data_IF_633873247948
#
_entry.id   IF_633873247948
#
_cell.length_a   1.000
_cell.length_b   1.000
_cell.length_c   1.000
_cell.angle_alpha   90.00
_cell.angle_beta   90.00
_cell.angle_gamma   90.00
#
_symmetry.space_group_name_H-M   'P 1'
#
loop_
_entity.id
_entity.type
_entity.pdbx_description
1 polymer ?
#
# COMPACT_ATOMS: atom_id res chain seq x y z
N UNK A 1 -2.88 -4.09 -0.97
CA UNK A 1 -1.78 -2.57 -1.47
C UNK A 1 -2.33 -1.69 -0.42
N UNK A 2 -1.52 -0.95 -0.31
CA UNK A 2 -1.25 0.20 0.93
C UNK A 2 -1.25 1.86 -0.02
N UNK A 3 -2.48 2.48 0.21
CA UNK A 3 -2.17 3.94 -0.72
C UNK A 3 -1.92 4.75 0.53
N UNK A 4 -1.05 5.92 -0.63
CA UNK A 4 -0.60 6.61 0.35
C UNK A 4 -1.19 8.33 -0.31
N UNK A 5 -1.76 8.99 0.56
CA UNK A 5 -2.65 9.93 0.16
C UNK A 5 -2.09 11.36 1.47
N UNK A 6 -1.09 12.01 0.64
CA UNK A 6 -0.68 13.00 0.99
C UNK A 6 -1.12 14.42 1.46
N UNK A 7 -1.76 14.95 2.57
CA UNK A 7 -2.46 16.33 2.85
C UNK A 7 -2.62 17.54 2.02
N UNK A 8 -1.33 17.79 1.12
CA UNK A 8 -0.71 18.89 0.27
C UNK A 8 -1.53 18.25 -0.99
N UNK A 9 -1.88 16.88 -1.60
CA UNK A 9 -2.19 16.29 -3.15
C UNK A 9 -0.91 16.44 -3.52
N UNK A 10 0.33 16.34 -3.40
CA UNK A 10 1.11 15.82 -3.92
C UNK A 10 1.66 14.94 -3.89
N UNK A 11 2.11 14.03 -4.67
CA UNK A 11 3.23 12.80 -4.57
C UNK A 11 4.59 12.96 -4.53
N UNK A 12 4.72 13.98 -5.34
CA UNK A 12 5.98 14.43 -5.62
C UNK A 12 6.73 15.51 -4.79
N UNK A 13 6.80 15.28 -3.71
CA UNK A 13 7.44 16.54 -2.76
C UNK A 13 8.67 15.65 -2.35
N UNK A 14 10.08 15.82 -1.86
CA UNK A 14 10.61 15.12 -1.03
C UNK A 14 10.71 14.22 -0.12
N UNK A 15 9.51 14.64 0.51
CA UNK A 15 8.98 14.17 2.36
C UNK A 15 8.00 12.91 1.68
N UNK A 16 7.27 13.17 0.97
CA UNK A 16 6.40 12.05 0.54
C UNK A 16 6.62 11.18 -0.69
N UNK A 17 7.84 11.34 -1.49
CA UNK A 17 8.32 10.36 -2.00
C UNK A 17 9.52 9.69 -0.69
N UNK A 18 10.22 10.47 0.07
CA UNK A 18 10.79 9.46 1.12
C UNK A 18 9.91 8.28 1.99
N UNK A 19 8.59 8.55 2.28
CA UNK A 19 7.75 8.41 2.98
C UNK A 19 7.43 6.84 2.29
N UNK A 20 7.29 6.75 0.99
CA UNK A 20 6.88 5.73 0.19
C UNK A 20 8.29 5.01 -0.14
N UNK A 21 9.48 5.33 -0.37
CA UNK A 21 10.57 4.26 0.01
C UNK A 21 10.85 4.04 1.36
N UNK A 22 10.46 4.46 2.43
CA UNK A 22 10.48 4.08 3.55
C UNK A 22 9.12 2.82 3.74
N UNK A 23 8.28 3.19 3.32
CA UNK A 23 6.80 2.13 3.66
C UNK A 23 7.12 1.28 2.43
N UNK A 24 7.63 0.88 1.30
CA UNK A 24 8.50 -0.18 0.77
C UNK A 24 9.72 -0.34 1.47
N UNK A 25 10.17 -0.49 1.93
CA UNK A 25 10.93 -0.70 2.83
C UNK A 25 10.46 -1.54 4.00
N UNK A 26 9.80 -1.01 4.41
CA UNK A 26 8.73 -2.04 6.08
C UNK A 26 7.93 -3.19 5.32
N UNK A 27 7.25 -2.17 4.19
CA UNK A 27 6.43 -3.63 3.19
C UNK A 27 7.64 -4.94 3.00
N UNK A 28 8.71 -4.72 2.79
CA UNK A 28 9.42 -6.33 2.16
C UNK A 28 9.38 -7.08 3.87
N UNK A 29 9.16 -6.07 4.95
CA UNK A 29 9.59 -7.06 5.93
C UNK A 29 8.10 -7.51 6.43
N UNK A 30 7.15 -7.54 6.20
CA UNK A 30 5.70 -8.11 6.55
C UNK A 30 6.20 -9.73 6.13
N UNK A 31 5.44 -10.28 6.85
CA UNK A 31 5.37 -11.82 6.63
C UNK A 31 4.76 -12.42 5.55
N UNK A 32 5.44 -13.30 4.51
CA UNK A 32 4.46 -14.12 3.30
C UNK A 32 5.03 -12.89 2.20
N UNK A 33 5.41 -11.83 2.67
CA UNK A 33 5.40 -10.80 1.16
C UNK A 33 6.98 -11.35 0.24
N UNK A 34 6.55 -11.69 -0.96
CA UNK A 34 7.17 -11.79 -1.80
C UNK A 34 7.57 -10.85 -3.15
N UNK A 35 7.02 -9.93 -2.86
CA UNK A 35 7.41 -8.73 -4.11
C UNK A 35 6.89 -7.81 -3.22
N UNK A 36 7.56 -6.35 -3.93
CA UNK A 36 6.68 -5.28 -3.32
C UNK A 36 7.01 -4.41 -4.37
N UNK A 37 5.85 -3.40 -5.03
CA UNK A 37 6.51 -2.32 -5.95
C UNK A 37 5.80 -1.23 -5.61
N UNK A 38 6.34 -0.20 -5.90
CA UNK A 38 5.94 1.25 -5.92
C UNK A 38 6.24 1.82 -6.62
N UNK A 39 6.20 3.18 -7.16
CA UNK A 39 6.84 4.30 -7.63
C UNK A 39 8.53 4.42 -7.67
N UNK A 40 8.55 4.41 -6.10
CA UNK A 40 10.26 4.54 -5.22
C UNK A 40 11.34 3.06 -6.03
N UNK A 41 10.53 2.32 -5.90
CA UNK A 41 11.16 0.71 -6.88
C UNK A 41 11.37 0.43 -8.21
N UNK A 42 10.80 1.52 -9.19
CA UNK A 42 10.24 1.46 -11.03
C UNK A 42 11.22 1.91 -11.25
N UNK A 43 11.89 0.48 -11.96
CA UNK A 43 13.40 0.40 -12.72
C UNK A 43 12.92 1.16 -14.00
N UNK A 44 13.87 2.45 -14.29
CA UNK A 44 14.15 3.47 -15.18
C UNK A 44 15.30 3.27 -15.61
N UNK A 45 15.17 3.20 -17.68
CA UNK A 45 16.95 2.69 -18.11
C UNK A 45 16.88 4.37 -18.76
N UNK A 46 17.94 4.76 -19.03
CA UNK A 46 18.47 5.91 -19.51
C UNK A 46 19.67 5.86 -20.72
N UNK A 47 19.64 6.07 -21.50
CA UNK A 47 20.96 5.96 -22.33
C UNK A 47 21.88 7.12 -22.29
N UNK A 48 23.32 7.26 -21.79
CA UNK A 48 23.36 8.27 -21.77
C UNK A 48 25.13 8.07 -22.81
N UNK A 49 25.58 8.44 -23.55
CA UNK A 49 26.60 8.46 -24.67
C UNK A 49 26.16 6.76 -24.93
N UNK A 50 27.26 5.85 -24.81
CA UNK A 50 27.43 4.58 -25.39
C UNK A 50 26.90 3.52 -24.16
N UNK A 51 26.75 4.45 -22.75
CA UNK A 51 26.31 3.65 -21.71
C UNK A 51 24.76 3.30 -21.67
N UNK A 52 24.14 2.67 -20.95
CA UNK A 52 22.67 2.28 -20.56
C UNK A 52 22.50 2.02 -18.96
N UNK A 53 21.84 2.90 -18.21
CA UNK A 53 22.14 3.12 -17.16
C UNK A 53 20.42 3.21 -16.44
N UNK A 54 20.61 1.99 -15.80
CA UNK A 54 19.51 0.98 -15.11
C UNK A 54 19.60 1.12 -13.53
N UNK A 55 18.72 2.06 -13.59
CA UNK A 55 18.35 2.68 -11.73
C UNK A 55 16.82 2.63 -11.67
N UNK A 56 16.58 2.68 -9.54
CA UNK A 56 15.02 3.20 -9.61
C UNK A 56 15.32 4.80 -10.00
N UNK A 57 13.50 4.82 -10.22
CA UNK A 57 13.36 5.90 -11.04
C UNK A 57 13.60 7.15 -9.45
N UNK A 58 13.57 7.13 -8.38
CA UNK A 58 13.49 7.44 -7.39
C UNK A 58 14.44 7.00 -6.38
N UNK A 59 15.81 7.35 -6.10
CA UNK A 59 17.33 7.00 -5.49
C UNK A 59 17.57 7.84 -3.95
N UNK A 60 17.48 8.94 -4.07
CA UNK A 60 17.26 9.70 -2.34
C UNK A 60 16.32 10.97 -2.61
N UNK A 61 15.04 10.61 -2.34
CA UNK A 61 14.30 11.91 -2.23
C UNK A 61 14.15 13.23 -1.63
N UNK A 62 15.15 12.94 -0.71
CA UNK A 62 15.12 14.14 -0.25
C UNK A 62 16.54 15.25 -0.56
N UNK A 63 17.40 14.73 -1.33
CA UNK A 63 18.49 14.70 -1.77
C UNK A 63 18.77 15.41 -3.51
N UNK A 64 17.09 15.08 -3.74
CA UNK A 64 16.37 15.62 -5.04
C UNK A 64 16.36 16.92 -5.44
N UNK A 65 16.65 17.34 -6.39
CA UNK A 65 16.69 19.00 -7.06
C UNK A 65 14.87 19.09 -7.17
N UNK A 66 14.35 19.96 -7.34
CA UNK A 66 12.92 20.58 -8.09
C UNK A 66 12.84 19.87 -9.49
N UNK A 67 13.57 20.55 -10.45
CA UNK A 67 13.81 19.59 -11.42
C UNK A 67 14.04 18.43 -11.74
N UNK A 68 14.81 17.23 -11.04
CA UNK A 68 14.61 15.78 -10.99
C UNK A 68 13.39 15.56 -10.46
N UNK A 69 12.34 16.12 -9.27
CA UNK A 69 11.39 16.07 -8.70
C UNK A 69 10.14 16.04 -10.08
N UNK A 70 10.24 17.18 -10.89
CA UNK A 70 9.34 17.42 -11.91
C UNK A 70 9.46 16.14 -12.94
N UNK A 71 10.82 15.91 -12.89
CA UNK A 71 11.67 14.43 -13.89
C UNK A 71 10.39 13.39 -14.15
N UNK A 72 11.03 13.37 -12.54
CA UNK A 72 10.16 11.76 -12.35
C UNK A 72 8.54 12.44 -11.54
N UNK A 73 7.89 13.04 -12.01
CA UNK A 73 6.66 13.78 -11.94
C UNK A 73 6.05 12.97 -13.17
N UNK A 74 6.91 13.45 -14.62
CA UNK A 74 6.83 13.86 -15.77
C UNK A 74 6.57 11.82 -16.21
N UNK A 75 7.74 11.35 -16.13
CA UNK A 75 7.95 9.77 -16.18
C UNK A 75 6.86 9.11 -15.83
N UNK A 76 6.43 8.89 -14.31
CA UNK A 76 5.39 8.26 -13.72
C UNK A 76 4.10 8.84 -13.65
N UNK A 77 3.78 9.73 -14.54
CA UNK A 77 2.35 9.85 -14.94
C UNK A 77 2.31 9.44 -16.65
N UNK A 78 3.46 9.59 -16.87
CA UNK A 78 3.11 8.80 -18.26
C UNK A 78 3.54 7.63 -18.84
N UNK A 79 4.13 6.89 -17.61
CA UNK A 79 4.48 5.06 -17.75
C UNK A 79 3.79 4.78 -17.69
N UNK A 80 2.89 3.43 -18.38
CA UNK A 80 1.66 2.99 -18.29
C UNK A 80 1.70 1.79 -17.22
N UNK A 81 2.71 1.47 -16.95
CA UNK A 81 3.27 0.64 -15.62
C UNK A 81 2.94 1.24 -14.20
N UNK A 82 2.73 2.97 -14.08
CA UNK A 82 2.96 3.23 -13.41
C UNK A 82 1.69 4.10 -12.98
N UNK A 83 1.09 4.59 -14.22
CA UNK A 83 -0.25 5.09 -14.26
C UNK A 83 -1.42 4.27 -13.68
N UNK A 84 -2.13 5.19 -13.31
CA UNK A 84 -3.39 3.96 -13.14
C UNK A 84 -3.29 3.10 -12.06
N UNK A 85 -2.31 2.45 -11.74
CA UNK A 85 -1.84 1.20 -11.19
C UNK A 85 -1.10 1.29 -9.75
N UNK A 86 -0.16 2.11 -9.89
CA UNK A 86 0.88 2.87 -9.05
C UNK A 86 1.07 4.19 -8.45
N UNK A 87 -0.06 5.19 -9.59
CA UNK A 87 0.60 6.23 -9.19
C UNK A 87 -0.88 6.93 -10.16
N UNK A 88 -1.62 7.88 -9.12
CA UNK A 88 -3.07 8.34 -9.53
C UNK A 88 -2.99 9.15 -10.71
N UNK A 89 -3.59 9.32 -11.93
CA UNK A 89 -3.18 10.39 -12.65
C UNK A 89 -3.23 11.67 -13.05
N UNK A 90 -3.35 12.35 -11.34
CA UNK A 90 -2.62 13.55 -11.21
C UNK A 90 -1.86 13.88 -10.04
N UNK A 91 -1.18 12.68 -9.44
CA UNK A 91 -0.06 12.46 -8.75
C UNK A 91 -0.52 12.94 -7.26
N UNK A 92 -2.16 12.49 -6.85
CA UNK A 92 -2.37 12.98 -5.50
C UNK A 92 -2.69 11.89 -4.72
N UNK A 93 -2.53 10.87 -5.25
CA UNK A 93 -2.48 9.07 -4.19
C UNK A 93 -1.48 8.76 -5.60
N UNK A 94 -0.29 7.75 -4.64
CA UNK A 94 0.55 6.74 -4.54
C UNK A 94 0.03 5.23 -4.29
N UNK A 95 0.26 3.85 -4.83
CA UNK A 95 0.40 2.76 -3.60
C UNK A 95 1.43 2.27 -3.97
N UNK A 96 1.61 1.55 -2.72
CA UNK A 96 2.56 0.75 -2.25
C UNK A 96 1.81 -0.91 -2.38
N UNK A 97 2.32 -1.84 -3.68
CA UNK A 97 1.55 -3.16 -3.31
C UNK A 97 2.76 -3.85 -3.08
N UNK A 98 1.95 -4.56 -1.91
CA UNK A 98 2.61 -5.53 -1.41
C UNK A 98 2.28 -7.24 -1.97
N UNK A 99 2.74 -7.87 -2.83
CA UNK A 99 2.22 -9.03 -3.19
C UNK A 99 2.59 -10.01 -2.14
N UNK A 100 1.52 -10.85 -1.66
CA UNK A 100 1.75 -12.22 -0.39
C UNK A 100 1.54 -13.44 -1.01
N UNK A 101 2.46 -14.04 -0.61
CA UNK A 101 2.40 -15.40 -1.18
C UNK A 101 2.54 -16.66 0.21
N UNK A 102 0.87 -16.80 0.54
CA UNK A 102 0.09 -17.73 1.84
C UNK A 102 0.44 -19.06 1.29
N UNK A 103 0.50 -19.78 2.68
CA UNK A 103 0.92 -20.97 2.50
C UNK A 103 -0.44 -21.99 1.93
N UNK A 104 -1.50 -21.57 2.63
CA UNK A 104 -3.35 -21.49 2.30
C UNK A 104 -3.45 -23.18 3.48
N UNK A 105 -2.66 -23.13 4.06
CA UNK A 105 -2.35 -24.11 5.79
C UNK A 105 -3.53 -23.39 6.69
N UNK A 106 -3.57 -22.50 7.04
CA UNK A 106 -4.23 -22.10 7.89
C UNK A 106 -5.30 -21.00 7.65
N UNK A 107 -7.17 -20.92 7.55
CA UNK A 107 -8.01 -20.01 7.01
C UNK A 107 -7.88 -18.70 7.78
N UNK A 108 -7.16 -18.76 8.93
CA UNK A 108 -6.87 -17.54 9.97
C UNK A 108 -5.93 -16.39 9.14
N UNK A 109 -4.56 -17.26 8.46
CA UNK A 109 -3.42 -16.35 7.88
C UNK A 109 -3.87 -14.72 7.46
N UNK A 110 -5.15 -15.00 6.59
CA UNK A 110 -5.74 -14.08 6.00
C UNK A 110 -5.85 -12.45 6.89
N UNK A 111 -6.37 -12.96 8.58
CA UNK A 111 -6.55 -12.26 9.21
C UNK A 111 -5.15 -11.88 10.18
N UNK A 112 -4.71 -12.96 10.61
CA UNK A 112 -2.96 -12.47 11.23
C UNK A 112 -2.12 -11.02 10.22
N UNK A 113 -2.14 -11.73 8.93
CA UNK A 113 -1.70 -10.81 7.79
C UNK A 113 -2.33 -9.00 7.81
N UNK A 114 -3.88 -9.12 7.71
CA UNK A 114 -4.64 -8.10 8.02
C UNK A 114 -3.95 -7.01 9.26
N UNK A 115 -3.87 -7.89 10.46
CA UNK A 115 -3.74 -6.87 11.87
C UNK A 115 -2.20 -6.53 11.81
N UNK A 116 -1.28 -7.26 11.15
CA UNK A 116 -0.12 -6.82 11.19
C UNK A 116 0.46 -5.96 10.31
N UNK A 117 -0.28 -5.94 9.01
CA UNK A 117 -0.64 -4.97 7.96
C UNK A 117 -1.41 -3.51 8.72
N UNK A 118 -2.29 -3.30 9.86
CA UNK A 118 -3.49 -2.20 10.29
C UNK A 118 -2.05 -1.73 11.26
N UNK A 119 -1.61 -2.64 11.87
CA UNK A 119 -0.37 -2.12 12.83
C UNK A 119 0.80 -1.40 11.86
N UNK A 120 1.55 -2.02 11.25
CA UNK A 120 2.42 -0.96 10.08
C UNK A 120 1.99 0.58 9.86
N UNK A 121 0.77 0.40 9.25
CA UNK A 121 -0.41 1.24 9.03
C UNK A 121 0.08 2.69 10.05
N UNK A 122 -0.76 2.10 11.70
CA UNK A 122 -1.03 2.92 12.46
C UNK A 122 0.54 3.39 12.75
N UNK A 123 1.74 2.49 12.96
CA UNK A 123 2.64 2.75 13.47
C UNK A 123 3.41 3.86 11.95
N UNK A 124 3.34 3.70 11.02
CA UNK A 124 3.69 4.71 9.95
C UNK A 124 2.90 6.03 9.89
N UNK A 125 1.53 5.89 10.08
CA UNK A 125 0.98 7.04 10.21
C UNK A 125 0.96 8.43 11.55
N UNK A 126 1.97 7.74 12.56
CA UNK A 126 2.52 8.40 13.86
C UNK A 126 3.82 9.05 13.50
N UNK A 127 4.53 8.22 12.51
CA UNK A 127 5.75 9.19 11.98
C UNK A 127 5.59 10.00 11.02
N UNK A 128 4.69 9.59 9.72
CA UNK A 128 3.99 10.62 9.10
C UNK A 128 3.02 11.15 8.91
N UNK A 129 2.43 12.25 9.95
CA UNK A 129 1.17 12.78 10.03
C UNK A 129 0.21 13.37 9.29
N UNK A 130 1.31 13.93 8.23
CA UNK A 130 0.51 14.43 7.17
C UNK A 130 0.30 13.33 5.72
N UNK A 131 0.34 12.23 6.53
CA UNK A 131 -0.05 11.17 5.20
C UNK A 131 -1.29 10.43 5.77
N UNK A 132 -2.31 10.08 5.03
CA UNK A 132 -3.83 9.70 4.98
C UNK A 132 -3.37 8.12 4.51
N UNK A 133 -2.98 7.08 5.11
CA UNK A 133 -2.77 5.87 4.43
C UNK A 133 -4.45 4.81 4.37
N UNK A 134 -4.40 4.37 3.42
CA UNK A 134 -5.70 3.45 3.17
C UNK A 134 -5.13 1.92 2.65
N UNK A 135 -6.24 1.04 3.42
CA UNK A 135 -5.93 -0.29 3.23
C UNK A 135 -6.56 -0.85 2.10
N UNK A 136 -6.08 -1.35 1.09
CA UNK A 136 -6.65 -1.95 0.11
C UNK A 136 -6.35 -4.14 -0.47
N UNK A 137 -7.08 -4.40 -1.25
CA UNK A 137 -6.73 -5.69 -2.04
C UNK A 137 -7.33 -7.05 -1.53
N UNK A 138 -6.78 -8.14 -2.09
CA UNK A 138 -7.57 -9.44 -1.54
C UNK A 138 -7.54 -10.27 0.21
N UNK A 139 -6.17 -9.64 0.99
CA UNK A 139 -5.86 -9.85 1.91
C UNK A 139 -7.20 -9.13 2.91
N UNK A 140 -7.23 -8.11 2.97
CA UNK A 140 -8.14 -7.29 3.67
C UNK A 140 -9.63 -7.70 3.51
N UNK A 141 -9.99 -7.55 2.27
CA UNK A 141 -11.41 -8.43 1.82
C UNK A 141 -11.45 -9.37 2.45
N UNK A 142 -10.69 -10.60 2.42
CA UNK A 142 -10.63 -11.52 3.21
C UNK A 142 -10.60 -11.83 4.96
N UNK A 143 -10.12 -10.62 5.04
CA UNK A 143 -10.21 -10.57 6.48
C UNK A 143 -11.69 -10.10 6.70
N UNK A 144 -12.07 -8.95 5.99
CA UNK A 144 -13.58 -8.19 5.80
C UNK A 144 -14.74 -9.45 6.49
N UNK A 145 -14.52 -10.43 5.25
CA UNK A 145 -15.45 -11.87 5.21
C UNK A 145 -15.44 -12.48 7.02
N UNK A 146 -14.06 -12.64 6.99
CA UNK A 146 -13.67 -13.03 8.19
C UNK A 146 -14.29 -12.65 9.78
N UNK A 147 -14.07 -11.09 10.07
CA UNK A 147 -14.66 -10.25 10.91
C UNK A 147 -16.28 -10.01 10.48
N UNK A 148 -16.43 -10.24 9.45
CA UNK A 148 -17.88 -10.19 9.94
C UNK A 148 -18.87 -11.24 9.75
N UNK A 149 -18.22 -12.46 9.28
CA UNK A 149 -19.30 -13.81 9.75
C UNK A 149 -18.70 -14.21 11.33
N UNK A 150 -17.78 -13.55 12.16
CA UNK A 150 -17.52 -13.86 13.44
C UNK A 150 -18.45 -13.03 14.21
N UNK A 151 -18.84 -11.94 13.66
CA UNK A 151 -19.61 -10.71 14.30
C UNK A 151 -20.99 -10.73 14.21
N UNK A 152 -21.38 -12.07 13.21
CA UNK A 152 -22.83 -12.70 12.93
C UNK A 152 -23.29 -13.62 13.82
N UNK A 153 -22.11 -14.14 14.35
CA UNK A 153 -22.06 -15.47 15.06
C UNK A 153 -22.42 -15.40 16.43
N UNK A 154 -21.69 -14.01 16.48
CA UNK A 154 -21.67 -13.21 18.44
C UNK A 154 -22.78 -12.54 18.80
N UNK A 155 -23.63 -11.67 17.30
CA UNK A 155 -24.92 -11.16 17.85
C UNK A 155 -26.15 -11.35 16.98
N UNK A 156 -26.18 -11.28 15.41
CA UNK A 156 -27.42 -11.55 14.74
C UNK A 156 -27.70 -13.43 15.39
N UNK A 157 -27.09 -14.29 15.15
CA UNK A 157 -27.25 -15.57 15.63
C UNK A 157 -27.89 -15.84 16.79
N UNK A 158 -27.52 -15.55 17.86
CA UNK A 158 -27.54 -15.50 19.35
C UNK A 158 -28.87 -14.50 19.57
N UNK A 159 -29.16 -13.22 18.88
CA UNK A 159 -30.11 -12.36 18.68
C UNK A 159 -31.76 -13.64 18.19
N UNK A 160 -31.50 -13.60 16.86
CA UNK A 160 -32.39 -14.51 15.89
C UNK A 160 -33.05 -16.23 16.69
N UNK A 161 -32.17 -16.74 17.73
CA UNK A 161 -32.91 -17.82 18.71
C UNK A 161 -33.33 -17.13 19.45
N UNK A 162 -33.17 -16.27 20.37
CA UNK A 162 -33.66 -15.83 21.25
C UNK A 162 -35.26 -14.71 20.73
N UNK A 163 -35.05 -14.35 19.41
CA UNK A 163 -36.59 -13.87 19.27
C UNK A 163 -37.15 -15.27 18.83
N UNK A 164 -36.63 -16.19 18.32
CA UNK A 164 -37.61 -17.91 17.90
C UNK A 164 -37.87 -18.56 19.31
N UNK A 165 -37.49 -18.52 20.07
CA UNK A 165 -37.61 -18.57 21.28
C UNK A 165 -38.69 -17.75 22.61
N UNK A 166 -38.76 -16.71 21.84
CA UNK A 166 -39.91 -15.59 22.52
C UNK A 166 -41.31 -15.99 21.74
N UNK A 167 -41.18 -16.36 20.29
CA UNK A 167 -42.24 -16.61 19.60
C UNK A 167 -42.89 -17.75 19.82
N UNK A 168 -42.15 -18.88 20.02
CA UNK A 168 -42.56 -20.00 20.15
C UNK A 168 -43.57 -20.43 21.96
#
# INVERSE_FOLDING_TARGET
MILVEPANGDIFTRENLQAIVELTKEGWQLPYSSRVDSISNFQHTIAEEDDLIVADLIIQPLQMTDEQLLYVKQIALNEPLLKNRLISKTGHVSGVNVTMQLPGTNPMEAMEIAEVVRELVTDFKLKQPDLTLHLSGMVMMNNAFGEASIKDNSSLIPLMYGIVLLVL
#
